data_IF_114629854570
#
_entry.id   IF_114629854570
#
_cell.length_a   1.000
_cell.length_b   1.000
_cell.length_c   1.000
_cell.angle_alpha   90.00
_cell.angle_beta   90.00
_cell.angle_gamma   90.00
#
_symmetry.space_group_name_H-M   'P 1'
#
loop_
_entity.id
_entity.type
_entity.pdbx_description
1 polymer ?
#
# COMPACT_ATOMS: atom_id res chain seq x y z
N UNK A 1 -36.71 -20.07 39.71
CA UNK A 1 -37.56 -21.49 39.43
C UNK A 1 -36.66 -21.39 37.80
N UNK A 2 -36.21 -22.34 37.74
CA UNK A 2 -35.35 -22.50 36.19
C UNK A 2 -36.03 -23.62 35.37
N UNK A 3 -36.03 -22.93 34.36
CA UNK A 3 -36.61 -23.59 32.83
C UNK A 3 -35.22 -23.82 32.17
N UNK A 4 -35.02 -25.35 32.30
CA UNK A 4 -33.66 -25.96 31.52
C UNK A 4 -34.49 -26.58 30.39
N UNK A 5 -34.39 -26.69 28.66
CA UNK A 5 -34.28 -27.20 28.07
C UNK A 5 -34.67 -26.56 26.93
N UNK A 6 -33.72 -26.18 26.34
CA UNK A 6 -33.32 -26.02 24.80
C UNK A 6 -31.42 -26.06 24.60
N UNK A 7 -31.42 -27.84 24.62
CA UNK A 7 -30.26 -27.99 24.06
C UNK A 7 -30.17 -27.63 22.58
N UNK A 8 -29.21 -26.89 21.98
CA UNK A 8 -28.18 -26.82 20.85
C UNK A 8 -28.20 -25.32 20.50
N UNK A 9 -27.40 -24.84 21.48
CA UNK A 9 -26.56 -23.44 20.77
C UNK A 9 -25.24 -23.23 20.80
N UNK A 10 -24.69 -22.91 19.47
CA UNK A 10 -23.63 -23.35 19.32
C UNK A 10 -22.85 -22.30 19.85
N UNK A 11 -21.51 -22.71 20.74
CA UNK A 11 -20.69 -22.25 21.74
C UNK A 11 -19.54 -21.99 20.27
N UNK A 12 -19.14 -21.31 19.69
CA UNK A 12 -17.97 -20.39 19.38
C UNK A 12 -18.01 -19.32 19.13
N UNK A 13 -16.94 -18.82 20.07
CA UNK A 13 -17.15 -17.30 19.63
C UNK A 13 -16.18 -16.50 18.60
N UNK A 14 -17.62 -15.86 17.81
CA UNK A 14 -16.94 -14.50 17.04
C UNK A 14 -16.06 -14.19 17.32
N UNK A 15 -15.04 -14.17 17.16
CA UNK A 15 -13.42 -13.62 17.33
C UNK A 15 -13.82 -12.17 16.26
N UNK A 16 -14.24 -11.02 17.02
CA UNK A 16 -14.04 -9.95 16.60
C UNK A 16 -12.59 -9.66 16.12
N UNK A 17 -11.84 -10.05 14.65
CA UNK A 17 -10.79 -10.04 14.22
C UNK A 17 -10.68 -8.30 13.95
N UNK A 18 -9.67 -7.54 14.67
CA UNK A 18 -9.34 -6.35 14.46
C UNK A 18 -9.18 -5.80 13.13
N UNK A 19 -9.41 -5.80 12.07
CA UNK A 19 -9.15 -5.33 10.90
C UNK A 19 -8.06 -4.23 11.12
N UNK A 20 -6.40 -4.86 10.94
CA UNK A 20 -5.21 -4.45 11.33
C UNK A 20 -4.97 -4.31 9.52
N UNK A 21 -5.92 -3.80 8.90
CA UNK A 21 -5.68 -3.32 7.39
C UNK A 21 -4.81 -1.85 6.96
N UNK A 22 -3.54 -2.15 7.41
CA UNK A 22 -2.63 -1.10 7.26
C UNK A 22 -1.03 -1.85 7.30
N UNK A 23 -1.26 -3.00 8.05
CA UNK A 23 0.81 -3.40 7.32
C UNK A 23 0.66 -4.47 6.17
N UNK A 24 -0.70 -5.20 6.35
CA UNK A 24 -1.05 -6.20 5.33
C UNK A 24 -0.82 -5.62 3.80
N UNK A 25 -1.37 -4.44 3.33
CA UNK A 25 -1.63 -3.63 2.49
C UNK A 25 0.16 -3.12 2.07
N UNK A 26 0.72 -2.22 3.29
CA UNK A 26 1.86 -2.08 2.76
C UNK A 26 3.21 -3.24 2.63
N UNK A 27 2.82 -4.54 3.49
CA UNK A 27 3.32 -5.53 2.65
C UNK A 27 3.13 -6.08 1.43
N UNK A 28 1.93 -6.16 1.03
CA UNK A 28 1.66 -6.31 -0.49
C UNK A 28 2.04 -5.51 -1.42
N UNK A 29 2.45 -4.06 -1.30
CA UNK A 29 3.20 -2.70 -2.00
C UNK A 29 4.43 -3.29 -1.85
N UNK A 30 5.31 -3.61 -0.81
CA UNK A 30 6.32 -4.41 -0.66
C UNK A 30 6.97 -5.21 -2.00
N UNK A 31 5.40 -6.11 -1.72
CA UNK A 31 5.79 -7.30 -2.27
C UNK A 31 6.04 -7.04 -4.22
N UNK A 32 5.05 -5.94 -4.61
CA UNK A 32 5.08 -5.99 -5.63
C UNK A 32 6.39 -5.03 -6.16
N UNK A 33 6.45 -4.15 -5.35
CA UNK A 33 8.01 -2.90 -5.25
C UNK A 33 9.53 -3.68 -5.83
N UNK A 34 8.88 -5.35 -5.23
CA UNK A 34 10.60 -6.06 -5.21
C UNK A 34 10.51 -6.27 -6.93
N UNK A 35 10.10 -6.42 -7.41
CA UNK A 35 9.96 -6.52 -9.29
C UNK A 35 10.39 -5.49 -9.76
N UNK A 36 10.18 -4.17 -9.31
CA UNK A 36 10.52 -3.06 -9.99
C UNK A 36 11.95 -2.93 -10.44
N UNK A 37 12.26 -1.73 -11.49
CA UNK A 37 13.24 -1.59 -12.07
C UNK A 37 14.25 -0.59 -10.72
N UNK A 38 15.24 -0.31 -10.94
CA UNK A 38 15.89 0.25 -10.22
C UNK A 38 15.51 1.92 -9.84
N UNK A 39 14.76 2.64 -10.97
CA UNK A 39 14.07 3.94 -10.86
C UNK A 39 12.98 3.99 -10.00
N UNK A 40 12.04 2.61 -10.32
CA UNK A 40 10.38 2.60 -10.24
C UNK A 40 10.60 2.60 -8.80
N UNK A 41 12.07 1.49 -7.80
CA UNK A 41 11.98 1.13 -6.68
C UNK A 41 12.96 3.11 -6.26
N UNK A 42 13.14 3.66 -6.62
CA UNK A 42 13.43 4.94 -6.11
C UNK A 42 12.61 5.91 -5.69
N UNK A 43 11.65 6.05 -6.73
CA UNK A 43 10.53 6.61 -6.86
C UNK A 43 8.89 5.80 -5.15
N UNK A 44 9.26 4.49 -5.26
CA UNK A 44 8.38 4.05 -4.44
C UNK A 44 8.69 3.59 -3.32
N UNK A 45 10.26 3.83 -2.70
CA UNK A 45 11.05 4.08 -1.40
C UNK A 45 10.77 5.52 -0.86
N UNK A 46 10.50 6.53 -1.74
CA UNK A 46 10.48 7.53 -1.13
C UNK A 46 9.07 7.94 -1.27
N UNK A 47 7.83 7.53 -1.54
CA UNK A 47 6.65 7.55 -1.28
C UNK A 47 5.81 6.93 -0.13
N UNK A 48 6.56 5.70 -0.23
CA UNK A 48 5.75 4.40 0.09
C UNK A 48 5.54 4.56 2.23
N UNK A 49 6.31 5.71 2.78
CA UNK A 49 6.31 6.17 4.19
C UNK A 49 5.27 6.86 4.38
N UNK A 50 4.46 7.51 3.25
CA UNK A 50 3.32 8.74 3.03
C UNK A 50 2.41 8.39 2.46
N UNK A 51 1.89 7.35 2.35
CA UNK A 51 0.70 6.33 1.63
C UNK A 51 -0.27 6.37 3.25
N UNK A 52 -1.13 6.59 2.53
CA UNK A 52 -2.52 6.92 3.51
C UNK A 52 -3.96 6.88 2.65
N UNK A 53 -5.10 6.40 3.56
CA UNK A 53 -6.55 6.47 2.66
C UNK A 53 -6.63 8.17 2.12
N UNK A 54 -7.00 8.35 1.28
CA UNK A 54 -7.46 9.76 0.54
C UNK A 54 -6.05 10.32 0.30
N UNK A 55 -4.96 10.14 -0.01
CA UNK A 55 -3.82 10.29 -0.61
C UNK A 55 -4.28 10.67 -2.09
N UNK A 56 -3.69 11.77 -2.57
CA UNK A 56 -3.76 11.73 -3.85
C UNK A 56 -2.47 11.34 -4.45
N UNK A 57 -2.72 10.25 -5.00
CA UNK A 57 -1.44 9.35 -5.19
C UNK A 57 -0.69 9.40 -6.68
N UNK A 58 -1.97 10.12 -7.23
CA UNK A 58 -0.98 10.18 -8.67
C UNK A 58 -0.27 12.01 -8.98
N UNK A 59 -1.10 12.67 -7.93
CA UNK A 59 -0.16 14.09 -8.03
C UNK A 59 0.61 13.71 -6.87
N UNK A 60 1.17 12.56 -6.01
CA UNK A 60 2.06 12.79 -4.88
C UNK A 60 2.87 11.70 -5.56
N UNK A 61 2.94 10.55 -6.45
CA UNK A 61 3.78 10.45 -7.61
C UNK A 61 4.34 11.04 -8.76
N UNK A 62 3.84 11.97 -9.19
CA UNK A 62 4.23 12.90 -9.97
C UNK A 62 5.01 14.27 -9.59
N UNK A 63 4.88 14.43 -8.45
CA UNK A 63 5.35 15.31 -7.83
C UNK A 63 6.72 14.73 -7.75
N UNK A 64 6.62 13.96 -6.97
CA UNK A 64 7.90 13.17 -6.64
C UNK A 64 8.72 12.77 -7.75
N UNK A 65 8.10 12.33 -8.86
CA UNK A 65 8.87 11.95 -9.52
C UNK A 65 10.19 13.11 -9.81
N UNK A 66 9.33 14.11 -10.34
CA UNK A 66 9.86 15.53 -10.73
C UNK A 66 10.76 15.70 -9.63
N UNK A 67 10.33 15.77 -8.27
CA UNK A 67 11.50 16.18 -7.57
C UNK A 67 12.90 15.68 -7.72
N UNK A 68 13.12 14.03 -8.14
CA UNK A 68 14.26 12.84 -8.37
C UNK A 68 14.50 13.31 -9.64
N UNK A 69 13.80 13.78 -10.72
CA UNK A 69 14.76 14.37 -11.82
C UNK A 69 15.02 15.71 -11.61
N UNK A 70 14.76 16.55 -10.94
CA UNK A 70 15.70 18.61 -10.22
C UNK A 70 16.58 17.63 -9.74
N UNK A 71 16.57 16.76 -9.19
CA UNK A 71 17.84 16.46 -8.01
C UNK A 71 19.16 15.51 -8.27
N UNK A 72 18.57 15.90 -10.02
CA UNK A 72 19.58 14.26 -10.60
C UNK A 72 19.76 12.69 -9.97
N UNK A 73 18.38 12.44 -9.52
CA UNK A 73 18.35 11.07 -9.22
C UNK A 73 17.68 10.10 -10.30
N UNK A 74 16.89 10.76 -11.06
CA UNK A 74 15.92 10.22 -12.22
C UNK A 74 16.19 10.72 -13.58
N UNK A 75 16.48 10.02 -14.44
CA UNK A 75 16.32 10.27 -15.61
C UNK A 75 15.27 11.19 -16.43
N UNK A 76 15.06 11.63 -17.04
CA UNK A 76 13.18 12.37 -17.39
C UNK A 76 13.42 11.83 -18.58
N UNK A 77 14.08 10.48 -18.90
CA UNK A 77 13.10 10.04 -20.38
C UNK A 77 12.56 8.68 -19.40
N UNK A 78 12.62 8.23 -18.33
CA UNK A 78 12.77 7.24 -17.81
C UNK A 78 11.65 7.16 -16.79
N UNK A 79 11.34 8.71 -16.33
CA UNK A 79 10.51 9.14 -15.44
C UNK A 79 8.98 8.82 -15.16
N UNK A 80 8.29 8.78 -16.45
CA UNK A 80 7.31 8.14 -16.58
C UNK A 80 6.95 7.30 -16.14
N UNK A 81 7.72 6.48 -17.22
CA UNK A 81 7.74 4.96 -17.10
C UNK A 81 7.82 4.19 -15.56
N UNK A 82 8.66 4.85 -14.90
CA UNK A 82 9.23 4.03 -13.66
C UNK A 82 8.21 4.82 -12.65
N UNK A 83 7.30 6.19 -12.68
CA UNK A 83 6.63 6.51 -11.94
C UNK A 83 5.28 5.69 -11.97
N UNK A 84 4.55 4.99 -13.61
CA UNK A 84 3.60 4.46 -13.61
C UNK A 84 3.78 3.11 -13.04
N UNK A 85 5.28 2.28 -12.96
CA UNK A 85 5.43 1.26 -12.41
C UNK A 85 5.47 1.42 -10.85
N UNK A 86 5.70 2.16 -10.57
CA UNK A 86 6.01 2.57 -9.00
C UNK A 86 4.36 2.72 -8.19
N UNK A 87 3.92 3.78 -9.16
CA UNK A 87 2.19 4.04 -8.75
C UNK A 87 1.61 2.58 -8.45
N UNK A 88 2.13 2.12 -9.65
CA UNK A 88 0.84 1.07 -9.35
C UNK A 88 1.36 -0.22 -8.47
N UNK A 89 2.46 -0.01 -8.16
CA UNK A 89 2.22 -0.98 -6.67
C UNK A 89 2.01 -0.17 -5.18
N UNK A 90 2.32 1.45 -5.09
CA UNK A 90 1.77 2.36 -4.50
C UNK A 90 -0.02 2.27 -4.15
N UNK A 91 -0.57 1.89 -5.00
CA UNK A 91 -1.94 1.68 -5.29
C UNK A 91 -2.31 0.03 -3.76
N UNK A 92 -1.28 -0.78 -3.69
CA UNK A 92 -2.10 -1.45 -2.86
C UNK A 92 -1.75 -1.07 -1.43
N UNK A 93 -1.03 -0.15 -1.04
CA UNK A 93 -0.59 0.65 0.79
C UNK A 93 -1.61 1.50 0.70
N UNK A 94 -3.10 2.01 -0.14
CA UNK A 94 -3.54 2.66 0.52
C UNK A 94 -5.66 2.13 1.03
#
# INVERSE_FOLDING_TARGET
MIRPLSVLAVAAAMLALPSTSSLADRAKADACAAGLSPDAKLIYSSIIGKMAPGVDLVATVKSQARSLVMAGKLERAQAQSAAQSAGGCLRQAL
#
